data_IF_112308195369
#
_entry.id   IF_112308195369
#
_cell.length_a   1.000
_cell.length_b   1.000
_cell.length_c   1.000
_cell.angle_alpha   90.00
_cell.angle_beta   90.00
_cell.angle_gamma   90.00
#
_symmetry.space_group_name_H-M   'P 1'
#
loop_
_entity.id
_entity.type
_entity.pdbx_description
1 polymer ?
#
# COMPACT_ATOMS: atom_id res chain seq x y z
N UNK A 1 -19.38 -6.01 -38.82
CA UNK A 1 -17.77 -6.50 -38.54
C UNK A 1 -17.30 -7.05 -39.95
N UNK A 2 -16.32 -6.45 -40.77
CA UNK A 2 -15.89 -7.06 -41.70
C UNK A 2 -15.27 -8.38 -41.80
N UNK A 3 -15.78 -9.61 -42.73
CA UNK A 3 -15.38 -11.18 -42.99
C UNK A 3 -14.19 -10.86 -43.82
N UNK A 4 -13.12 -11.76 -43.68
CA UNK A 4 -11.94 -11.98 -44.85
C UNK A 4 -12.33 -13.35 -45.61
N UNK A 5 -12.28 -13.06 -46.54
CA UNK A 5 -12.45 -14.42 -47.51
C UNK A 5 -11.05 -15.09 -47.63
N UNK A 6 -11.59 -16.22 -47.84
CA UNK A 6 -9.85 -16.70 -48.21
C UNK A 6 -8.85 -16.14 -49.06
N UNK A 7 -9.37 -15.43 -50.15
CA UNK A 7 -8.35 -14.98 -51.30
C UNK A 7 -7.97 -13.51 -50.15
N UNK A 8 -8.61 -12.84 -49.44
CA UNK A 8 -8.60 -11.67 -48.51
C UNK A 8 -6.88 -11.90 -47.43
N UNK A 9 -7.24 -13.29 -47.06
CA UNK A 9 -5.87 -13.36 -46.23
C UNK A 9 -4.50 -14.30 -46.94
N UNK A 10 -4.93 -14.39 -48.14
CA UNK A 10 -3.92 -14.44 -48.94
C UNK A 10 -3.15 -13.64 -49.72
N UNK A 11 -3.69 -12.31 -50.01
CA UNK A 11 -3.01 -11.27 -50.22
C UNK A 11 -2.45 -10.86 -49.24
N UNK A 12 -3.12 -10.32 -47.67
CA UNK A 12 -2.18 -10.20 -46.46
C UNK A 12 -1.12 -10.68 -46.62
N UNK A 13 -1.39 -12.53 -46.66
CA UNK A 13 -0.28 -13.24 -45.92
C UNK A 13 0.99 -12.43 -46.94
N UNK A 14 0.93 -12.59 -48.48
CA UNK A 14 1.84 -12.39 -49.44
C UNK A 14 2.41 -11.05 -49.29
N UNK A 15 1.82 -9.89 -49.31
CA UNK A 15 2.01 -8.44 -48.93
C UNK A 15 2.53 -7.85 -47.32
N UNK A 16 2.58 -8.85 -46.50
CA UNK A 16 2.75 -7.99 -45.09
C UNK A 16 4.19 -7.70 -44.88
N UNK A 17 5.09 -8.56 -45.60
CA UNK A 17 6.57 -8.35 -45.03
C UNK A 17 6.58 -6.86 -45.40
N UNK A 18 7.67 -6.43 -45.04
CA UNK A 18 8.63 -5.08 -44.94
C UNK A 18 7.42 -4.36 -45.19
N UNK A 19 6.54 -4.34 -44.74
CA UNK A 19 5.22 -3.12 -44.80
C UNK A 19 4.84 -2.68 -43.67
N UNK A 20 4.47 -1.13 -43.50
CA UNK A 20 3.52 -0.58 -42.85
C UNK A 20 1.83 -1.24 -42.74
N UNK A 21 1.73 -1.18 -41.79
CA UNK A 21 -0.27 -1.35 -41.46
C UNK A 21 -0.80 -0.56 -42.82
N UNK A 22 0.07 1.03 -42.43
CA UNK A 22 -1.32 2.03 -43.28
C UNK A 22 -1.16 1.51 -44.48
N UNK A 23 0.56 1.11 -45.17
CA UNK A 23 0.36 1.15 -46.45
C UNK A 23 -0.06 -0.43 -46.98
N UNK A 24 0.16 -1.36 -46.15
CA UNK A 24 -1.07 -2.17 -46.54
C UNK A 24 -2.44 -2.35 -46.65
N UNK A 25 -3.07 -1.44 -45.36
CA UNK A 25 -4.46 -1.08 -45.12
C UNK A 25 -4.54 -0.48 -46.95
N UNK A 26 -3.99 0.72 -47.46
CA UNK A 26 -4.13 1.35 -48.54
C UNK A 26 -4.26 0.52 -49.57
N UNK A 27 -3.12 -0.54 -49.57
CA UNK A 27 -3.45 -1.56 -51.13
C UNK A 27 -4.44 -2.48 -50.93
N UNK A 28 -4.60 -2.85 -49.46
CA UNK A 28 -6.58 -3.63 -49.19
C UNK A 28 -7.19 -3.12 -49.88
N UNK A 29 -7.48 -2.01 -49.44
CA UNK A 29 -8.62 -1.35 -49.66
C UNK A 29 -8.96 -1.03 -51.75
N UNK A 30 -7.67 -0.54 -52.12
CA UNK A 30 -7.56 -0.03 -53.44
C UNK A 30 -7.80 -1.77 -54.46
N UNK A 31 -7.60 -3.19 -53.75
CA UNK A 31 -7.34 -3.92 -54.46
C UNK A 31 -8.82 -4.97 -54.47
N UNK A 32 -9.69 -4.97 -53.54
CA UNK A 32 -10.84 -5.27 -52.92
C UNK A 32 -11.99 -4.63 -52.91
N UNK A 33 -11.86 -2.94 -53.56
CA UNK A 33 -12.70 -2.09 -53.58
C UNK A 33 -13.60 -1.96 -51.99
N UNK A 34 -12.96 -1.95 -50.83
CA UNK A 34 -13.50 -1.90 -49.26
C UNK A 34 -12.75 -0.60 -49.03
N UNK A 35 -13.48 -0.30 -47.77
CA UNK A 35 -12.81 0.76 -47.17
C UNK A 35 -12.53 0.27 -45.58
N UNK A 36 -11.45 -0.63 -45.34
CA UNK A 36 -11.52 -0.94 -43.66
C UNK A 36 -10.50 -0.10 -43.08
N UNK A 37 -10.32 -0.02 -41.73
CA UNK A 37 -9.78 0.75 -40.90
C UNK A 37 -7.91 0.16 -40.62
N UNK A 38 -7.20 0.55 -40.53
CA UNK A 38 -5.72 0.14 -40.11
C UNK A 38 -5.75 -0.06 -39.08
N UNK A 39 -7.04 -0.14 -37.82
CA UNK A 39 -6.86 -0.76 -36.51
C UNK A 39 -7.75 -2.25 -36.53
N UNK A 40 -8.94 -2.52 -37.74
CA UNK A 40 -9.05 -3.77 -38.50
C UNK A 40 -7.92 -4.72 -39.15
N UNK A 41 -7.10 -4.43 -40.06
CA UNK A 41 -5.79 -4.63 -40.21
C UNK A 41 -4.73 -5.18 -38.86
N UNK A 42 -4.62 -4.18 -38.24
CA UNK A 42 -3.68 -4.45 -36.90
C UNK A 42 -4.60 -5.82 -36.21
N UNK A 43 -5.74 -5.60 -36.02
CA UNK A 43 -6.42 -6.67 -35.27
C UNK A 43 -6.86 -8.38 -35.60
N UNK A 44 -6.57 -7.69 -37.62
CA UNK A 44 -6.37 -9.26 -38.39
C UNK A 44 -4.70 -9.80 -38.48
N UNK A 45 -3.70 -8.83 -38.24
CA UNK A 45 -2.44 -9.40 -38.48
C UNK A 45 -2.43 -9.91 -37.09
N UNK A 46 -2.79 -9.70 -36.06
CA UNK A 46 -2.65 -9.75 -34.61
C UNK A 46 -2.68 -11.10 -34.21
N UNK A 47 -4.32 -11.22 -34.70
CA UNK A 47 -5.57 -12.45 -34.38
C UNK A 47 -4.83 -13.65 -35.42
N UNK A 48 -4.18 -13.40 -36.52
CA UNK A 48 -3.74 -14.64 -37.24
C UNK A 48 -2.48 -14.84 -37.19
N UNK A 49 -1.58 -14.21 -35.81
CA UNK A 49 0.08 -14.48 -35.91
C UNK A 49 0.95 -14.18 -36.95
N UNK A 50 0.13 -13.00 -37.98
CA UNK A 50 1.46 -12.68 -38.66
C UNK A 50 2.52 -11.62 -38.46
N UNK A 51 3.41 -11.62 -39.11
CA UNK A 51 4.64 -10.66 -38.76
C UNK A 51 4.91 -9.53 -40.12
N UNK A 52 4.68 -8.27 -39.68
CA UNK A 52 5.74 -7.69 -41.19
C UNK A 52 7.43 -7.27 -41.23
N UNK A 53 7.94 -8.01 -40.29
CA UNK A 53 9.29 -8.19 -39.95
C UNK A 53 10.00 -6.73 -40.19
N UNK A 54 9.27 -5.64 -39.95
CA UNK A 54 10.11 -4.44 -39.82
C UNK A 54 10.16 -4.23 -38.48
N UNK A 55 11.66 -3.92 -38.23
CA UNK A 55 12.64 -3.46 -36.83
C UNK A 55 12.32 -2.06 -36.43
N UNK A 56 10.81 -1.65 -35.51
CA UNK A 56 10.63 -0.58 -35.32
C UNK A 56 11.82 -0.21 -34.17
N UNK A 57 12.15 -0.99 -33.81
CA UNK A 57 13.71 -0.56 -31.99
C UNK A 57 13.95 0.46 -32.63
N UNK A 58 14.27 1.39 -31.79
CA UNK A 58 15.31 2.99 -31.59
C UNK A 58 16.55 2.39 -32.21
N UNK A 59 17.05 2.72 -33.59
CA UNK A 59 18.36 1.80 -33.55
C UNK A 59 19.27 2.83 -32.96
N UNK A 60 20.15 1.91 -32.39
CA UNK A 60 21.57 2.31 -31.77
C UNK A 60 22.28 3.93 -32.52
N UNK A 61 22.49 5.11 -31.46
CA UNK A 61 22.88 6.20 -32.08
C UNK A 61 21.89 7.33 -32.32
N UNK A 62 20.84 6.98 -32.40
CA UNK A 62 19.38 7.52 -32.51
C UNK A 62 19.31 8.39 -31.03
N UNK A 63 19.16 10.21 -30.98
CA UNK A 63 19.33 10.98 -30.14
C UNK A 63 17.31 11.40 -29.83
N UNK A 64 16.94 11.17 -28.44
CA UNK A 64 15.64 11.62 -28.35
C UNK A 64 15.43 13.34 -28.73
N UNK A 65 14.35 13.14 -29.03
CA UNK A 65 13.97 14.29 -29.47
C UNK A 65 14.21 15.84 -27.91
N UNK A 66 14.00 15.19 -26.90
CA UNK A 66 14.65 15.90 -25.25
C UNK A 66 15.38 15.85 -24.78
N UNK A 67 16.74 15.36 -25.75
CA UNK A 67 18.53 15.20 -25.59
C UNK A 67 18.75 16.62 -25.22
N UNK A 68 19.25 17.51 -24.42
CA UNK A 68 20.17 18.99 -24.06
C UNK A 68 18.57 19.93 -23.67
N UNK A 69 17.33 19.34 -23.59
CA UNK A 69 15.93 20.15 -23.29
C UNK A 69 16.43 20.31 -22.02
N UNK A 70 16.50 21.63 -20.96
CA UNK A 70 16.42 21.54 -19.62
C UNK A 70 14.49 21.69 -19.46
N UNK A 71 13.85 21.32 -18.26
CA UNK A 71 12.68 21.64 -17.92
C UNK A 71 11.45 20.88 -18.48
N UNK A 72 11.61 20.01 -19.02
CA UNK A 72 10.84 18.97 -19.82
C UNK A 72 9.43 19.24 -19.51
N UNK A 73 8.90 19.94 -18.12
CA UNK A 73 7.47 20.00 -17.61
C UNK A 73 6.70 21.31 -18.25
N UNK A 74 5.75 20.96 -18.69
CA UNK A 74 5.21 22.25 -18.90
C UNK A 74 3.92 22.73 -18.40
N UNK A 75 4.44 23.73 -17.56
CA UNK A 75 4.02 23.97 -16.28
C UNK A 75 3.82 23.81 -14.71
N UNK A 76 3.30 24.48 -13.77
CA UNK A 76 3.76 24.31 -12.43
C UNK A 76 4.65 24.65 -11.77
N UNK A 77 5.73 25.16 -12.92
CA UNK A 77 6.96 25.96 -11.32
C UNK A 77 6.04 27.15 -10.29
N UNK A 78 5.34 27.77 -10.70
CA UNK A 78 4.65 28.35 -9.84
C UNK A 78 3.93 28.01 -8.51
N UNK A 79 3.52 26.31 -8.77
CA UNK A 79 3.19 25.56 -7.89
C UNK A 79 3.90 24.72 -7.22
N UNK A 80 4.95 24.49 -6.98
CA UNK A 80 6.27 23.74 -7.16
C UNK A 80 6.48 24.15 -5.49
N UNK A 81 6.27 23.18 -4.55
CA UNK A 81 7.06 23.46 -3.31
C UNK A 81 8.31 23.96 -3.30
N UNK A 82 8.53 24.85 -2.50
CA UNK A 82 9.74 25.22 -2.19
C UNK A 82 10.76 24.84 -1.02
N UNK A 83 12.18 24.70 -0.95
CA UNK A 83 13.00 23.81 -0.37
C UNK A 83 12.13 24.53 1.16
N UNK A 84 12.00 23.65 2.10
CA UNK A 84 11.75 24.10 3.67
C UNK A 84 10.31 23.87 3.81
N UNK A 85 9.48 24.06 2.49
CA UNK A 85 7.87 24.59 2.71
C UNK A 85 7.36 23.33 3.63
N UNK A 86 6.91 24.07 4.67
CA UNK A 86 6.14 22.81 5.68
C UNK A 86 4.38 23.09 5.08
N UNK A 87 3.70 21.58 5.02
CA UNK A 87 2.36 22.11 4.82
C UNK A 87 1.96 22.55 6.21
N UNK A 88 -0.07 22.73 5.52
CA UNK A 88 -0.97 23.97 5.91
C UNK A 88 -0.81 22.99 7.47
N UNK A 89 -1.35 21.76 7.73
CA UNK A 89 -1.45 20.90 8.70
C UNK A 89 -0.28 20.25 9.58
N UNK A 90 1.36 21.10 9.41
CA UNK A 90 1.71 20.86 10.20
C UNK A 90 1.95 21.04 11.40
N UNK A 91 2.59 19.59 12.44
CA UNK A 91 2.48 19.93 14.23
C UNK A 91 3.47 19.39 14.43
N UNK A 92 4.33 20.63 15.44
CA UNK A 92 5.85 20.14 15.74
C UNK A 92 5.62 18.90 16.35
N UNK A 93 6.82 18.61 16.59
CA UNK A 93 7.21 17.52 17.67
C UNK A 93 7.29 17.98 19.23
N UNK A 94 6.45 17.15 19.82
CA UNK A 94 5.85 17.40 21.01
C UNK A 94 4.62 17.39 20.94
N UNK A 95 3.97 17.81 20.05
CA UNK A 95 2.46 18.08 20.25
C UNK A 95 1.28 16.47 20.22
N UNK A 96 1.02 17.17 21.35
CA UNK A 96 -0.63 15.84 21.48
C UNK A 96 -1.56 15.55 20.79
N UNK A 97 -2.41 14.59 20.05
CA UNK A 97 -2.95 14.91 19.56
C UNK A 97 -4.18 13.43 19.61
N UNK A 98 -5.46 13.03 19.70
CA UNK A 98 -6.28 12.03 20.32
C UNK A 98 -6.65 11.53 18.79
N UNK A 99 -6.31 9.84 18.54
CA UNK A 99 -6.27 9.36 17.62
C UNK A 99 -7.80 8.97 17.38
N UNK A 100 -7.96 7.65 15.99
CA UNK A 100 -9.57 7.20 16.28
C UNK A 100 -9.73 6.07 16.98
N UNK A 101 -8.73 5.56 17.63
CA UNK A 101 -9.26 4.54 18.62
C UNK A 101 -9.04 5.07 20.30
N UNK A 102 -9.26 6.60 20.27
CA UNK A 102 -9.24 7.59 21.48
C UNK A 102 -8.46 7.44 22.30
N UNK A 103 -6.88 7.04 21.60
CA UNK A 103 -5.69 6.96 22.76
C UNK A 103 -5.33 8.68 21.95
N UNK A 104 -4.01 9.20 23.25
CA UNK A 104 -3.20 9.97 23.28
C UNK A 104 -2.04 9.90 22.49
N UNK A 105 -1.48 10.10 21.27
CA UNK A 105 -0.29 10.29 20.68
C UNK A 105 0.60 11.35 20.53
N UNK A 106 1.41 11.14 20.77
CA UNK A 106 2.47 12.25 20.86
C UNK A 106 3.34 11.79 19.59
N UNK A 107 3.71 13.69 18.78
CA UNK A 107 4.67 13.60 17.91
C UNK A 107 6.12 13.19 18.44
N UNK A 108 6.65 12.50 18.01
CA UNK A 108 8.13 12.41 18.35
C UNK A 108 9.32 13.11 17.56
N UNK A 109 8.99 12.97 15.79
CA UNK A 109 9.85 13.33 15.57
C UNK A 109 9.34 13.65 13.86
N UNK A 110 9.96 14.73 13.28
CA UNK A 110 9.50 14.62 11.80
C UNK A 110 9.81 13.34 10.69
N UNK A 111 8.96 13.51 9.72
CA UNK A 111 8.15 14.64 9.36
C UNK A 111 6.40 13.73 9.85
N UNK A 112 6.34 12.65 10.52
CA UNK A 112 4.88 12.26 11.20
C UNK A 112 5.58 10.70 12.10
N UNK A 113 5.93 10.80 12.84
CA UNK A 113 6.58 10.02 13.89
C UNK A 113 5.22 10.27 14.79
N UNK A 114 4.86 9.56 15.62
CA UNK A 114 3.92 9.76 16.60
C UNK A 114 3.73 8.30 17.27
N UNK A 115 3.81 8.64 18.28
CA UNK A 115 4.16 6.99 19.68
C UNK A 115 3.07 7.72 20.53
N UNK A 116 1.99 6.66 20.87
CA UNK A 116 1.27 6.01 21.91
C UNK A 116 1.72 6.71 23.53
N UNK A 117 1.50 7.78 24.11
CA UNK A 117 1.70 8.84 24.94
C UNK A 117 1.59 7.36 26.33
N UNK A 118 0.69 7.03 27.08
CA UNK A 118 0.71 5.40 27.51
C UNK A 118 1.82 4.59 27.44
N UNK A 119 2.87 4.60 26.63
CA UNK A 119 3.64 3.89 26.36
C UNK A 119 4.79 4.30 26.29
N UNK A 120 5.02 5.82 26.07
CA UNK A 120 5.79 6.47 26.89
C UNK A 120 6.24 6.63 28.31
N UNK A 121 5.27 7.01 28.88
CA UNK A 121 4.79 6.92 30.64
C UNK A 121 4.69 5.83 31.29
N UNK A 122 4.33 4.45 30.82
CA UNK A 122 4.92 3.61 31.16
C UNK A 122 6.53 3.12 30.96
N UNK A 123 7.46 3.73 29.98
CA UNK A 123 8.77 3.25 29.61
C UNK A 123 9.52 4.00 30.69
N UNK A 124 8.78 5.37 30.51
CA UNK A 124 9.63 6.44 31.60
C UNK A 124 9.63 6.19 33.48
N UNK A 125 8.37 5.52 33.77
CA UNK A 125 7.83 4.70 35.11
C UNK A 125 8.99 3.87 35.43
N UNK A 126 8.81 2.79 34.14
CA UNK A 126 9.12 1.56 34.67
C UNK A 126 10.91 1.66 34.43
N UNK A 127 11.62 2.61 33.57
CA UNK A 127 12.71 2.56 33.37
C UNK A 127 13.21 1.31 32.43
N UNK A 128 12.15 0.66 31.38
CA UNK A 128 12.79 -0.29 30.11
C UNK A 128 11.18 0.02 29.29
N UNK A 129 11.86 -0.53 27.71
CA UNK A 129 11.24 -0.10 27.05
C UNK A 129 10.04 -1.91 26.71
N UNK A 130 9.09 -1.61 26.14
CA UNK A 130 8.01 -2.91 26.00
C UNK A 130 8.42 -3.66 25.37
N UNK A 131 8.85 -5.10 25.94
CA UNK A 131 9.00 -6.24 24.85
C UNK A 131 7.85 -6.64 24.12
N UNK A 132 9.00 -7.54 22.98
CA UNK A 132 8.43 -8.02 22.11
C UNK A 132 6.98 -8.90 22.41
N UNK A 133 5.71 -8.94 21.84
CA UNK A 133 4.55 -9.66 22.46
C UNK A 133 3.98 -9.25 23.97
N UNK A 134 4.52 -7.88 24.42
CA UNK A 134 3.58 -7.24 25.59
C UNK A 134 3.30 -5.87 24.64
N UNK A 135 1.89 -5.59 25.82
CA UNK A 135 0.70 -4.69 25.46
C UNK A 135 1.35 -4.11 27.16
N UNK A 136 0.60 -2.73 26.86
CA UNK A 136 0.10 -1.61 27.87
C UNK A 136 -1.35 -1.37 27.84
N UNK A 137 -1.57 -1.49 28.89
CA UNK A 137 -3.23 -1.43 29.21
C UNK A 137 -3.49 -0.34 30.30
N UNK A 138 -4.47 0.12 29.88
CA UNK A 138 -5.06 0.65 31.14
C UNK A 138 -6.09 0.23 32.02
N UNK A 139 -5.78 0.28 33.12
CA UNK A 139 -5.77 -0.24 34.35
C UNK A 139 -7.55 -0.75 34.57
N UNK A 140 -8.08 1.26 34.66
CA UNK A 140 -9.69 1.72 34.65
C UNK A 140 -10.09 1.32 33.49
N UNK A 141 -9.49 1.12 32.76
CA UNK A 141 -10.28 0.87 31.14
C UNK A 141 -10.23 2.51 30.42
N UNK A 142 -9.81 3.74 31.23
CA UNK A 142 -9.72 5.14 30.67
C UNK A 142 -8.56 5.53 29.87
N UNK A 143 -8.81 5.46 28.43
CA UNK A 143 -7.70 5.64 28.06
C UNK A 143 -6.96 6.98 28.15
N UNK A 144 -7.26 8.20 29.13
CA UNK A 144 -6.81 9.44 29.46
C UNK A 144 -6.48 9.38 30.45
N UNK A 145 -6.06 8.55 31.21
CA UNK A 145 -5.54 8.26 32.67
C UNK A 145 -4.62 7.71 32.56
N UNK A 146 -3.27 8.72 32.59
CA UNK A 146 -1.56 8.21 32.27
C UNK A 146 -0.91 8.10 33.34
N UNK A 147 -1.69 7.69 34.98
CA UNK A 147 -0.98 7.52 35.86
C UNK A 147 -0.09 6.44 35.81
N UNK A 148 0.80 5.87 36.06
CA UNK A 148 1.73 5.38 35.84
C UNK A 148 1.42 3.87 36.77
N UNK A 149 0.76 3.93 37.74
CA UNK A 149 0.08 3.21 38.73
C UNK A 149 -1.04 2.06 38.00
N UNK A 150 -1.90 2.92 36.93
CA UNK A 150 -3.06 2.16 36.10
C UNK A 150 -2.22 1.81 35.22
N UNK A 151 -1.05 1.97 34.37
CA UNK A 151 -0.73 1.64 33.61
C UNK A 151 0.17 0.22 33.33
N UNK A 152 -0.76 -0.91 33.33
CA UNK A 152 -0.71 -2.37 33.53
C UNK A 152 0.33 -2.90 32.26
N UNK A 153 1.25 -3.73 32.29
CA UNK A 153 2.05 -4.46 31.04
C UNK A 153 1.34 -6.03 31.28
N UNK A 154 1.27 -6.50 30.21
CA UNK A 154 0.19 -7.29 30.25
C UNK A 154 1.49 -8.67 29.04
N UNK A 155 1.41 -9.72 28.95
CA UNK A 155 1.59 -10.70 27.81
C UNK A 155 0.72 -10.24 26.54
N UNK A 156 0.53 -10.77 25.65
CA UNK A 156 -0.10 -11.21 24.03
C UNK A 156 -1.31 -12.23 24.77
N UNK A 157 -0.65 -12.91 25.44
CA UNK A 157 -1.25 -14.39 25.74
C UNK A 157 -2.54 -14.17 26.81
N UNK A 158 -1.86 -12.83 27.56
CA UNK A 158 -3.09 -13.10 29.17
C UNK A 158 -3.97 -11.82 28.32
N UNK A 159 -3.64 -10.79 27.75
CA UNK A 159 -4.64 -10.11 27.32
C UNK A 159 -5.81 -10.98 26.30
N UNK A 160 -5.35 -12.02 25.35
CA UNK A 160 -6.13 -12.83 24.53
C UNK A 160 -7.54 -13.47 25.50
N UNK A 161 -7.04 -13.80 26.41
CA UNK A 161 -7.93 -14.71 27.83
C UNK A 161 -8.39 -13.67 28.61
N UNK A 162 -7.92 -12.20 28.91
CA UNK A 162 -8.80 -11.35 29.49
C UNK A 162 -9.61 -10.60 28.66
N UNK A 163 -9.05 -10.24 27.27
CA UNK A 163 -10.52 -10.00 26.21
C UNK A 163 -11.57 -11.28 25.89
N UNK A 164 -11.42 -11.97 26.30
CA UNK A 164 -12.48 -13.03 25.94
C UNK A 164 -13.25 -13.39 27.02
N UNK A 165 -12.22 -13.35 28.10
CA UNK A 165 -13.46 -13.29 29.35
C UNK A 165 -13.66 -12.26 29.93
N UNK A 166 -13.34 -11.17 29.63
CA UNK A 166 -14.24 -9.50 30.55
C UNK A 166 -13.75 -9.31 31.51
N UNK A 167 -11.92 -9.77 31.71
CA UNK A 167 -11.47 -9.50 33.03
C UNK A 167 -10.98 -7.90 32.93
N UNK A 168 -11.16 -7.35 31.98
CA UNK A 168 -10.44 -5.67 32.25
C UNK A 168 -11.92 -4.99 32.85
N UNK A 169 -11.25 -4.83 33.70
CA UNK A 169 -12.73 -3.70 34.38
C UNK A 169 -12.54 -2.54 34.56
N UNK A 170 -13.39 -1.44 35.00
CA UNK A 170 -13.23 -0.24 35.43
C UNK A 170 -12.27 0.27 36.78
N UNK A 171 -11.40 -0.49 37.18
CA UNK A 171 -10.71 -0.34 38.24
C UNK A 171 -9.68 -1.42 37.89
N UNK A 172 -8.46 -0.58 38.18
CA UNK A 172 -7.17 -1.00 38.33
C UNK A 172 -6.89 -2.32 39.33
N UNK A 173 -6.79 -2.28 40.64
CA UNK A 173 -7.14 -3.24 41.22
C UNK A 173 -7.70 -4.72 40.28
N UNK A 174 -8.85 -4.74 40.44
CA UNK A 174 -9.72 -5.51 39.32
C UNK A 174 -9.15 -6.03 38.36
N UNK A 175 -8.90 -5.02 37.60
CA UNK A 175 -8.41 -5.78 36.38
C UNK A 175 -6.21 -6.47 36.68
N UNK A 176 -6.15 -6.01 37.80
CA UNK A 176 -4.21 -6.48 38.35
C UNK A 176 -4.87 -8.10 38.62
N UNK A 177 -6.44 -8.42 39.51
CA UNK A 177 -6.65 -9.35 39.73
C UNK A 177 -6.73 -10.49 38.40
N UNK A 178 -7.72 -9.47 37.44
CA UNK A 178 -7.95 -10.43 36.28
C UNK A 178 -6.49 -11.06 35.61
N UNK A 179 -5.25 -10.37 36.09
CA UNK A 179 -4.01 -10.86 34.73
C UNK A 179 -3.47 -12.06 35.75
N UNK A 180 -3.91 -12.27 37.17
CA UNK A 180 -3.77 -13.44 37.79
C UNK A 180 -4.69 -14.54 37.37
N UNK A 181 -6.08 -14.23 37.49
CA UNK A 181 -6.95 -15.28 36.51
C UNK A 181 -6.70 -15.78 35.54
N UNK A 182 -6.26 -14.86 34.66
CA UNK A 182 -5.47 -15.35 33.51
C UNK A 182 -4.35 -16.29 33.11
N UNK A 183 -3.44 -15.77 33.97
CA UNK A 183 -2.63 -17.15 34.30
C UNK A 183 -3.00 -18.16 34.38
N UNK A 184 -3.86 -18.44 35.69
CA UNK A 184 -4.15 -19.48 36.17
C UNK A 184 -5.02 -20.37 35.05
N UNK A 185 -6.31 -19.56 34.45
CA UNK A 185 -6.55 -20.36 32.97
C UNK A 185 -5.85 -20.60 31.71
N UNK A 186 -4.30 -19.95 31.96
CA UNK A 186 -3.76 -20.39 31.14
C UNK A 186 -2.74 -21.38 30.95
N UNK A 187 -2.57 -21.67 32.59
CA UNK A 187 -1.91 -23.26 32.96
C UNK A 187 -2.80 -24.14 33.16
N UNK A 188 -4.25 -23.88 33.02
CA UNK A 188 -5.44 -24.83 33.09
C UNK A 188 -5.16 -25.63 31.84
N UNK A 189 -5.15 -24.71 30.78
CA UNK A 189 -5.29 -25.26 29.38
C UNK A 189 -4.29 -26.11 28.99
N UNK A 190 -2.66 -25.37 29.32
CA UNK A 190 -1.82 -26.40 28.75
C UNK A 190 -1.94 -27.76 29.81
N UNK A 191 -2.09 -27.56 30.94
CA UNK A 191 -1.94 -29.45 31.59
C UNK A 191 -3.24 -30.08 31.12
N UNK A 192 -4.46 -29.42 30.40
CA UNK A 192 -5.50 -29.98 29.32
C UNK A 192 -4.31 -30.54 28.11
N UNK A 193 -3.88 -29.82 27.45
CA UNK A 193 -2.99 -30.03 26.33
C UNK A 193 -2.41 -31.01 26.75
N UNK A 194 -1.49 -31.18 27.64
CA UNK A 194 -0.18 -32.21 27.90
C UNK A 194 -0.37 -33.85 28.48
N UNK A 195 -2.21 -33.59 28.62
CA UNK A 195 -3.01 -34.95 28.71
C UNK A 195 -3.27 -35.87 27.78
N UNK A 196 -3.10 -35.00 26.63
CA UNK A 196 -3.93 -35.44 25.32
C UNK A 196 -3.06 -36.03 24.68
#
# INVERSE_FOLDING_TARGET
>A
MFRYSLEHKEFISTNIHGRYVLELTSMFNEKFDVEIQPSQMRAFIKNNGLKSGIDARIKPGSIPPNKGKKKLWTGGEDTQFKKGHKPHNYVSVGSERVNGDDYVDIKIADPNMWRRKHLIVWEQHCGRSVPKGHAVIFGDGDRRNFDPDNLIMVSGGQLAIMNKRGLIQKDAELTRSGIILADIIKKIGERKRSKR
#
